data_IF_585837014998
#
_entry.id   IF_585837014998
#
_cell.length_a   1.000
_cell.length_b   1.000
_cell.length_c   1.000
_cell.angle_alpha   90.00
_cell.angle_beta   90.00
_cell.angle_gamma   90.00
#
_symmetry.space_group_name_H-M   'P 1'
#
loop_
_entity.id
_entity.type
_entity.pdbx_description
1 polymer ?
#
# COMPACT_ATOMS: atom_id res chain seq x y z
N UNK A 1 9.46 -6.71 -11.93
CA UNK A 1 10.74 -6.73 -10.92
C UNK A 1 9.89 -7.49 -9.98
N UNK A 2 10.88 -7.67 -9.10
CA UNK A 2 10.12 -8.27 -8.47
C UNK A 2 8.91 -7.46 -6.81
N UNK A 3 7.97 -8.10 -6.19
CA UNK A 3 7.28 -6.84 -5.38
C UNK A 3 8.24 -6.62 -4.82
N UNK A 4 9.22 -7.03 -3.57
CA UNK A 4 10.29 -6.25 -2.78
C UNK A 4 10.86 -5.12 -3.32
N UNK A 5 11.28 -5.38 -5.02
CA UNK A 5 11.93 -4.07 -5.63
C UNK A 5 10.70 -3.05 -6.11
N UNK A 6 9.79 -3.31 -6.11
CA UNK A 6 8.57 -2.23 -6.59
C UNK A 6 8.56 -1.30 -4.92
N UNK A 7 7.95 -2.42 -4.26
CA UNK A 7 8.15 -1.87 -2.53
C UNK A 7 9.18 -0.72 -2.30
N UNK A 8 10.40 -1.11 -2.74
CA UNK A 8 11.62 -0.47 -2.10
C UNK A 8 11.19 1.06 -3.16
N UNK A 9 11.39 1.04 -4.77
CA UNK A 9 11.16 2.32 -5.47
C UNK A 9 10.17 3.07 -4.59
N UNK A 10 8.89 2.77 -4.35
CA UNK A 10 7.93 3.28 -3.86
C UNK A 10 8.40 4.19 -2.47
N UNK A 11 8.61 3.21 -1.92
CA UNK A 11 9.93 3.87 -0.83
C UNK A 11 10.27 4.49 -0.52
N UNK A 12 11.42 4.75 -1.56
CA UNK A 12 12.46 5.92 -2.04
C UNK A 12 11.73 6.87 -2.67
N UNK A 13 10.68 6.45 -3.13
CA UNK A 13 10.24 7.99 -4.16
C UNK A 13 8.99 8.12 -4.10
N UNK A 14 8.29 8.03 -3.26
CA UNK A 14 6.88 7.77 -2.31
C UNK A 14 6.04 9.22 -2.98
N UNK A 15 6.69 10.41 -2.87
CA UNK A 15 6.17 11.76 -3.83
C UNK A 15 6.05 11.80 -4.89
N UNK A 16 6.84 10.72 -5.41
CA UNK A 16 6.66 10.94 -6.89
C UNK A 16 5.57 9.82 -7.42
N UNK A 17 5.27 8.93 -6.89
CA UNK A 17 4.85 7.57 -7.42
C UNK A 17 3.15 8.40 -7.22
N UNK A 18 2.63 7.37 -8.01
CA UNK A 18 0.97 7.52 -7.80
C UNK A 18 0.58 7.12 -6.96
N UNK A 19 -1.02 7.52 -6.38
CA UNK A 19 -1.55 6.66 -5.37
C UNK A 19 -2.11 5.63 -5.94
N UNK A 20 -2.32 5.70 -7.44
CA UNK A 20 -3.00 4.15 -8.01
C UNK A 20 -1.91 3.38 -8.23
N UNK A 21 -0.80 3.41 -8.09
CA UNK A 21 0.13 2.63 -8.09
C UNK A 21 0.88 2.40 -6.52
N UNK A 22 0.84 3.07 -6.04
CA UNK A 22 0.66 2.05 -4.36
C UNK A 22 -0.01 1.49 -3.77
N UNK A 23 -0.97 1.54 -4.12
CA UNK A 23 -2.69 1.12 -3.58
C UNK A 23 -2.76 -0.32 -5.28
N UNK A 24 -2.04 -0.36 -6.51
CA UNK A 24 -1.91 -1.50 -6.90
C UNK A 24 -1.37 -2.71 -6.07
N UNK A 25 0.29 -2.12 -5.85
CA UNK A 25 1.30 -2.72 -4.62
C UNK A 25 1.05 -3.20 -3.57
N UNK A 26 -0.19 -2.48 -2.94
CA UNK A 26 -1.24 -3.05 -1.74
C UNK A 26 -1.47 -4.06 -1.60
N UNK A 27 -2.66 -4.14 -2.99
CA UNK A 27 -2.92 -4.90 -3.27
C UNK A 27 -2.54 -6.49 -3.96
N UNK A 28 -1.32 -6.35 -4.35
CA UNK A 28 -0.24 -7.16 -4.80
C UNK A 28 0.01 -7.99 -3.16
N UNK A 29 0.25 -7.01 -2.40
CA UNK A 29 1.21 -7.61 -1.19
C UNK A 29 -0.33 -8.06 0.05
N UNK A 30 -1.41 -7.96 -0.14
CA UNK A 30 -2.86 -8.46 0.60
C UNK A 30 -2.48 -9.79 1.15
N UNK A 31 -2.69 -11.05 -0.40
CA UNK A 31 -2.49 -12.05 0.18
C UNK A 31 -1.56 -12.66 0.53
N UNK A 32 -0.66 -12.23 1.15
CA UNK A 32 0.55 -12.69 1.38
C UNK A 32 0.74 -13.02 3.16
N UNK A 33 -0.32 -11.56 3.91
CA UNK A 33 -0.42 -11.53 5.04
C UNK A 33 -1.48 -13.03 5.55
N UNK A 34 -0.57 -13.85 6.42
CA UNK A 34 -0.83 -15.00 7.12
C UNK A 34 -2.29 -14.78 7.52
N UNK A 35 -2.68 -13.66 8.57
CA UNK A 35 -3.48 -13.21 8.91
C UNK A 35 -4.93 -12.60 8.24
N UNK A 36 -6.18 -13.19 7.88
CA UNK A 36 -7.20 -12.65 7.39
C UNK A 36 -7.71 -11.39 8.14
N UNK A 37 -7.61 -11.04 8.89
CA UNK A 37 -7.70 -9.78 9.82
C UNK A 37 -7.12 -8.66 8.91
N UNK A 38 -5.84 -8.68 9.17
CA UNK A 38 -4.63 -8.05 8.66
C UNK A 38 -5.31 -8.07 7.30
N UNK A 39 -5.62 -9.03 6.34
CA UNK A 39 -5.92 -8.43 5.01
C UNK A 39 -7.10 -7.48 4.39
N UNK A 40 -8.50 -7.97 5.57
CA UNK A 40 -9.55 -7.22 5.44
C UNK A 40 -9.62 -5.99 6.17
N UNK A 41 -8.59 -5.71 6.90
CA UNK A 41 -8.47 -4.45 7.31
C UNK A 41 -7.67 -3.50 6.91
N UNK A 42 -6.76 -4.32 5.60
CA UNK A 42 -6.08 -3.02 4.35
C UNK A 42 -6.58 -3.15 3.28
N UNK A 43 -7.98 -3.90 3.13
CA UNK A 43 -8.48 -3.95 2.13
C UNK A 43 -9.79 -2.90 2.50
N UNK A 44 -10.48 -2.34 3.39
CA UNK A 44 -11.22 -1.66 4.15
C UNK A 44 -10.55 -0.31 4.00
N UNK A 45 -9.22 -0.11 4.35
CA UNK A 45 -7.88 1.24 4.18
C UNK A 45 -8.13 1.58 2.62
N UNK A 46 -7.77 0.91 2.08
CA UNK A 46 -7.64 0.41 0.68
C UNK A 46 -9.05 1.43 -0.29
N UNK A 47 -10.13 0.44 0.34
CA UNK A 47 -11.36 0.77 -0.19
C UNK A 47 -11.49 2.90 0.43
N UNK A 48 -11.62 2.90 1.79
CA UNK A 48 -11.76 4.56 1.60
C UNK A 48 -11.01 5.92 1.10
N UNK A 49 -9.54 5.11 0.84
CA UNK A 49 -8.73 5.89 -0.44
C UNK A 49 -9.43 6.11 -1.56
N UNK A 50 -9.67 4.73 -2.34
CA UNK A 50 -10.47 4.95 -3.52
C UNK A 50 -11.73 5.87 -3.95
N UNK A 51 -13.04 5.63 -2.26
CA UNK A 51 -13.69 6.58 -2.35
C UNK A 51 -13.40 8.27 -1.72
N UNK A 52 -11.92 8.89 -2.23
CA UNK A 52 -11.51 9.89 -1.75
C UNK A 52 -11.70 10.33 -3.43
N UNK A 53 -12.32 11.34 -3.63
CA UNK A 53 -12.42 12.30 -4.48
C UNK A 53 -11.06 13.10 -5.01
N UNK A 54 -10.25 13.45 -4.07
CA UNK A 54 -9.17 14.14 -4.10
C UNK A 54 -8.01 13.44 -4.22
N UNK A 55 -7.02 13.58 -5.21
CA UNK A 55 -6.30 12.88 -5.21
C UNK A 55 -4.94 13.36 -4.27
N UNK A 56 -4.60 14.69 -3.88
CA UNK A 56 -3.86 14.97 -2.68
C UNK A 56 -3.94 14.19 -1.30
N UNK A 57 -5.22 14.10 -0.93
CA UNK A 57 -6.10 13.42 0.26
C UNK A 57 -5.76 11.71 -0.29
N UNK A 58 -6.13 11.11 -1.25
CA UNK A 58 -5.68 9.86 -1.45
C UNK A 58 -3.67 9.89 -0.86
N UNK A 59 -3.32 10.87 -1.33
CA UNK A 59 -1.70 10.41 -1.63
C UNK A 59 -1.49 10.34 -0.23
N UNK A 60 -1.94 11.23 0.28
CA UNK A 60 -1.71 11.47 2.07
C UNK A 60 -1.94 10.07 3.13
N UNK A 61 -3.38 9.67 2.76
CA UNK A 61 -4.01 8.74 2.98
C UNK A 61 -3.00 6.92 2.64
N UNK A 62 -2.14 6.98 1.63
CA UNK A 62 -1.12 6.38 1.03
C UNK A 62 -0.26 5.86 2.10
N UNK A 63 0.15 7.11 2.29
CA UNK A 63 1.01 7.37 3.30
C UNK A 63 1.54 6.80 4.56
N UNK A 64 -0.17 6.50 5.26
CA UNK A 64 -0.34 6.12 6.47
C UNK A 64 -0.32 4.25 6.00
N UNK A 65 -0.53 3.77 4.59
CA UNK A 65 -0.02 3.07 4.69
C UNK A 65 1.46 1.75 4.67
N UNK A 66 2.40 2.94 4.32
CA UNK A 66 3.42 2.07 4.23
C UNK A 66 4.28 1.46 5.38
N UNK A 67 3.56 1.09 6.39
CA UNK A 67 4.27 0.49 7.05
C UNK A 67 3.82 -1.35 6.49
N UNK A 68 2.34 -1.07 6.12
CA UNK A 68 2.00 -2.68 5.34
C UNK A 68 3.23 -3.20 4.54
N UNK A 69 4.11 -2.36 3.73
CA UNK A 69 5.25 -2.16 2.90
C UNK A 69 6.61 -2.73 3.85
N UNK A 70 6.61 -2.21 4.51
CA UNK A 70 7.75 -2.39 5.96
C UNK A 70 7.28 -4.00 6.25
N UNK A 71 6.08 -4.39 7.03
CA UNK A 71 6.19 -5.93 7.09
C UNK A 71 5.80 -6.62 6.39
N UNK A 72 5.42 -6.45 4.72
CA UNK A 72 5.84 -7.64 3.73
C UNK A 72 7.37 -7.36 3.72
N UNK A 73 8.27 -7.03 3.81
CA UNK A 73 9.67 -6.17 3.47
C UNK A 73 10.50 -7.09 4.39
N UNK A 74 9.53 -7.65 5.98
CA UNK A 74 10.27 -8.18 6.99
C UNK A 74 9.87 -9.65 7.03
N UNK A 75 9.33 -10.25 6.36
CA UNK A 75 8.50 -11.63 5.82
C UNK A 75 7.42 -11.55 7.50
N UNK A 76 6.60 -10.96 7.85
CA UNK A 76 5.93 -11.12 8.99
C UNK A 76 4.34 -11.47 8.45
#
# INVERSE_FOLDING_TARGET
>A
MSLEQEIKIILENFDSTSSEKIIDVLNQIKPHFKNELISEYLEGKIQKILDLSDKSEQKKQCKALLPYFDWYLQGL
#
